data_IF_372084463692
#
_entry.id   IF_372084463692
#
_cell.length_a   1.000
_cell.length_b   1.000
_cell.length_c   1.000
_cell.angle_alpha   90.00
_cell.angle_beta   90.00
_cell.angle_gamma   90.00
#
_symmetry.space_group_name_H-M   'P 1'
#
loop_
_entity.id
_entity.type
_entity.pdbx_description
1 polymer ?
#
# COMPACT_ATOMS: atom_id res chain seq x y z
N UNK A 1 -36.29 28.05 70.18
CA UNK A 1 -35.18 27.85 69.96
C UNK A 1 -35.19 26.64 68.77
N UNK A 2 -34.11 26.29 68.08
CA UNK A 2 -32.52 26.91 67.77
C UNK A 2 -32.82 27.76 66.38
N UNK A 3 -32.45 28.71 65.75
CA UNK A 3 -31.96 29.04 64.25
C UNK A 3 -30.71 29.02 64.48
N UNK A 4 -30.27 27.92 63.12
CA UNK A 4 -28.95 27.60 62.88
C UNK A 4 -29.18 27.40 61.28
N UNK A 5 -28.90 28.58 60.16
CA UNK A 5 -27.97 29.33 60.02
C UNK A 5 -27.85 27.61 58.51
N UNK A 6 -28.55 27.88 57.73
CA UNK A 6 -27.88 27.93 56.02
C UNK A 6 -26.98 28.72 55.55
N UNK A 7 -25.84 28.12 56.04
CA UNK A 7 -24.55 29.00 55.29
C UNK A 7 -25.00 28.84 53.68
N UNK A 8 -25.12 29.77 52.90
CA UNK A 8 -25.13 30.41 51.88
C UNK A 8 -23.87 29.79 51.26
N UNK A 9 -23.84 28.35 50.65
CA UNK A 9 -22.46 28.18 50.02
C UNK A 9 -22.31 29.28 48.82
N UNK A 10 -21.22 29.73 48.46
CA UNK A 10 -20.55 30.67 47.59
C UNK A 10 -21.13 30.70 46.59
N UNK A 11 -22.16 31.80 45.61
CA UNK A 11 -22.38 31.55 44.71
C UNK A 11 -21.37 31.25 43.34
N UNK A 12 -19.92 31.92 43.77
CA UNK A 12 -18.73 32.13 43.09
C UNK A 12 -18.38 30.64 43.00
N UNK A 13 -18.43 29.45 44.16
CA UNK A 13 -17.84 27.93 44.35
C UNK A 13 -18.43 26.92 43.91
N UNK A 14 -20.05 27.22 43.79
CA UNK A 14 -21.05 26.96 42.57
C UNK A 14 -20.94 27.08 41.18
N UNK A 15 -20.33 28.19 40.74
CA UNK A 15 -20.41 28.50 39.08
C UNK A 15 -19.19 28.15 39.00
N UNK A 16 -17.62 28.06 39.89
CA UNK A 16 -16.60 27.05 39.71
C UNK A 16 -16.32 26.14 39.21
N UNK A 17 -17.21 25.28 40.30
CA UNK A 17 -17.18 23.63 40.31
C UNK A 17 -18.29 23.14 39.23
N UNK A 18 -19.02 23.92 38.83
CA UNK A 18 -19.75 23.40 37.03
C UNK A 18 -18.99 23.85 35.93
N UNK A 19 -18.12 24.52 35.97
CA UNK A 19 -17.65 25.11 34.72
C UNK A 19 -15.82 23.70 34.48
N UNK A 20 -15.50 22.92 35.80
CA UNK A 20 -14.70 21.85 35.84
C UNK A 20 -15.23 20.38 35.49
N UNK A 21 -16.78 20.45 35.04
CA UNK A 21 -17.29 19.01 34.69
C UNK A 21 -17.74 19.86 33.11
N UNK A 22 -17.60 20.60 32.48
CA UNK A 22 -17.80 20.69 31.31
C UNK A 22 -16.26 20.55 30.49
N UNK A 23 -15.19 20.30 30.71
CA UNK A 23 -14.07 19.79 30.23
C UNK A 23 -13.95 18.51 29.92
N UNK A 24 -14.50 17.71 29.42
CA UNK A 24 -14.65 16.53 29.41
C UNK A 24 -15.29 15.58 28.37
N UNK A 25 -15.87 16.58 27.64
CA UNK A 25 -16.46 16.55 26.19
C UNK A 25 -15.46 17.08 24.86
N UNK A 26 -14.13 16.36 24.50
CA UNK A 26 -13.52 17.52 23.21
C UNK A 26 -12.37 16.49 23.66
N UNK A 27 -12.28 14.64 23.06
CA UNK A 27 -11.36 14.13 22.61
C UNK A 27 -11.87 12.89 21.79
N UNK A 28 -12.67 13.23 21.19
CA UNK A 28 -12.90 12.19 20.27
C UNK A 28 -12.39 12.58 18.67
N UNK A 29 -10.97 12.40 19.18
CA UNK A 29 -10.24 12.52 17.48
C UNK A 29 -8.73 11.76 18.27
N UNK A 30 -8.85 10.31 18.83
CA UNK A 30 -8.04 9.75 18.65
C UNK A 30 -7.97 9.26 17.17
N UNK A 31 -6.92 9.78 16.52
CA UNK A 31 -5.90 9.00 15.65
C UNK A 31 -6.16 8.09 15.95
N UNK A 32 -6.79 6.55 15.56
CA UNK A 32 -5.69 5.62 15.35
C UNK A 32 -4.36 5.97 14.82
N UNK A 33 -3.40 6.15 15.01
CA UNK A 33 -2.15 6.27 14.16
C UNK A 33 -2.21 4.88 14.35
N UNK A 34 -2.72 4.15 13.58
CA UNK A 34 -2.46 2.96 12.60
C UNK A 34 -0.60 2.81 12.16
N UNK A 35 -0.12 2.12 13.45
CA UNK A 35 1.58 2.00 13.31
C UNK A 35 2.05 1.03 11.49
N UNK A 36 1.49 2.32 10.75
CA UNK A 36 2.25 1.94 9.40
C UNK A 36 2.99 2.71 9.77
N UNK A 37 4.18 0.96 9.31
CA UNK A 37 5.23 1.73 9.08
C UNK A 37 5.84 2.43 8.22
N UNK A 38 6.46 3.19 7.73
CA UNK A 38 6.72 4.11 6.91
C UNK A 38 6.52 4.19 5.26
N UNK A 39 5.39 3.87 5.16
CA UNK A 39 5.26 3.84 3.23
C UNK A 39 5.40 4.94 2.60
N UNK A 40 5.86 5.96 3.32
CA UNK A 40 5.59 7.13 2.19
C UNK A 40 6.76 8.10 2.69
N UNK A 41 8.14 7.92 2.72
CA UNK A 41 9.27 8.10 3.06
C UNK A 41 10.66 7.90 2.51
N UNK A 42 10.56 6.85 0.90
CA UNK A 42 11.47 6.68 0.27
C UNK A 42 11.07 6.95 -1.20
N UNK A 43 12.69 7.41 -1.79
CA UNK A 43 12.42 8.48 -2.63
C UNK A 43 11.78 7.72 -4.27
N UNK A 44 12.18 6.29 -4.28
CA UNK A 44 11.36 5.93 -5.64
C UNK A 44 10.26 5.70 -5.38
N UNK A 45 9.65 5.26 -4.29
CA UNK A 45 8.15 5.41 -4.47
C UNK A 45 7.37 6.74 -4.68
N UNK A 46 7.73 7.58 -3.87
CA UNK A 46 7.48 8.76 -3.71
C UNK A 46 7.29 9.33 -5.31
N UNK A 47 8.57 9.26 -6.03
CA UNK A 47 8.48 9.14 -7.80
C UNK A 47 7.39 8.67 -8.58
N UNK A 48 7.44 7.43 -8.23
CA UNK A 48 6.30 6.46 -9.02
C UNK A 48 5.20 7.12 -8.57
N UNK A 49 4.63 7.48 -7.47
CA UNK A 49 3.47 7.86 -7.46
C UNK A 49 3.27 9.70 -8.05
N UNK A 50 4.16 10.65 -7.59
CA UNK A 50 4.47 11.40 -8.32
C UNK A 50 3.97 11.45 -10.24
N UNK A 51 5.11 10.78 -10.76
CA UNK A 51 4.81 10.49 -12.02
C UNK A 51 3.50 9.99 -12.57
N UNK A 52 2.66 9.16 -11.93
CA UNK A 52 1.73 8.46 -12.35
C UNK A 52 0.46 9.57 -11.70
N UNK A 53 0.44 10.47 -10.52
CA UNK A 53 -0.66 11.26 -10.48
C UNK A 53 -0.27 12.84 -12.12
N UNK A 54 0.46 12.83 -12.01
CA UNK A 54 1.13 13.93 -13.10
C UNK A 54 0.55 13.66 -14.59
N UNK A 55 0.25 12.12 -14.67
CA UNK A 55 -0.24 11.43 -15.55
C UNK A 55 -2.05 11.36 -16.13
N UNK A 56 -2.23 12.05 -14.16
CA UNK A 56 -3.75 12.49 -14.39
C UNK A 56 -4.13 10.98 -13.46
N UNK A 57 -3.79 9.91 -13.32
CA UNK A 57 -4.17 8.56 -12.73
C UNK A 57 -4.49 8.67 -11.48
N UNK A 58 -5.93 8.06 -10.89
CA UNK A 58 -6.39 7.98 -9.71
C UNK A 58 -5.20 6.78 -8.68
N UNK A 59 -5.01 7.51 -7.72
CA UNK A 59 -3.94 7.00 -6.88
C UNK A 59 -4.50 6.62 -5.31
N UNK A 60 -4.67 5.35 -5.20
CA UNK A 60 -4.75 4.72 -3.72
C UNK A 60 -4.18 4.10 -3.20
N UNK A 61 -3.40 4.71 -2.09
CA UNK A 61 -2.19 3.80 -1.56
C UNK A 61 -3.39 2.57 -0.42
N UNK A 62 -2.79 1.71 -0.35
CA UNK A 62 -3.42 0.16 0.53
C UNK A 62 -2.32 -0.26 1.34
N UNK A 63 -2.34 -1.30 2.22
CA UNK A 63 -1.83 -1.67 2.99
C UNK A 63 -0.43 -2.84 2.44
N UNK A 64 -0.34 -3.24 3.40
CA UNK A 64 1.64 -3.87 3.24
C UNK A 64 0.93 -5.38 2.59
N UNK A 65 1.83 -5.57 1.89
CA UNK A 65 1.82 -6.83 0.90
C UNK A 65 3.02 -7.32 1.05
N UNK A 66 3.41 -9.09 0.94
CA UNK A 66 4.18 -9.91 1.20
C UNK A 66 4.14 -11.10 0.15
N UNK A 67 5.09 -10.94 -0.68
CA UNK A 67 5.35 -11.66 -1.54
C UNK A 67 6.60 -12.53 -1.19
N UNK A 68 6.37 -14.12 -1.16
CA UNK A 68 7.20 -15.06 -0.87
C UNK A 68 8.34 -15.24 -1.58
N UNK A 69 8.09 -14.65 -3.19
CA UNK A 69 9.34 -14.67 -4.13
C UNK A 69 10.19 -13.14 -4.02
N UNK A 70 10.02 -12.45 -3.09
CA UNK A 70 10.53 -11.07 -2.76
C UNK A 70 10.88 -10.58 -1.37
N UNK A 71 12.15 -10.39 -1.12
CA UNK A 71 12.96 -10.46 0.28
C UNK A 71 12.59 -9.21 1.16
N UNK A 72 11.87 -8.19 0.37
CA UNK A 72 11.29 -6.94 1.30
C UNK A 72 9.75 -7.13 1.17
N UNK A 73 9.24 -6.59 2.04
CA UNK A 73 7.34 -6.34 2.16
C UNK A 73 7.71 -5.07 1.22
N UNK A 74 6.54 -4.91 0.18
CA UNK A 74 5.88 -4.37 -0.46
C UNK A 74 4.92 -3.88 -0.16
N UNK A 75 3.84 -3.01 -0.89
CA UNK A 75 2.66 -1.72 -0.73
C UNK A 75 1.67 -2.05 -1.99
N UNK A 76 0.74 -2.16 -1.25
CA UNK A 76 -0.29 -1.76 -2.62
C UNK A 76 -0.54 -0.81 -3.26
N UNK A 77 -0.87 -0.68 -4.54
CA UNK A 77 -1.09 0.58 -5.16
C UNK A 77 -2.66 0.39 -6.02
N UNK A 78 -3.38 0.96 -5.66
CA UNK A 78 -4.67 0.94 -6.63
C UNK A 78 -4.80 1.91 -7.64
N UNK A 79 -4.45 1.79 -8.80
CA UNK A 79 -3.87 2.72 -9.86
C UNK A 79 -5.45 2.39 -10.82
N UNK A 80 -6.14 3.81 -11.34
CA UNK A 80 -7.54 3.73 -11.58
C UNK A 80 -8.11 2.29 -11.35
N UNK A 81 -8.32 1.74 -10.43
CA UNK A 81 -9.06 0.32 -10.05
C UNK A 81 -8.67 -0.58 -9.88
N UNK A 82 -7.15 -0.85 -10.67
CA UNK A 82 -6.26 -1.79 -10.63
C UNK A 82 -5.42 -2.44 -9.65
N UNK A 83 -5.03 -3.21 -9.01
CA UNK A 83 -4.21 -3.42 -8.09
C UNK A 83 -2.90 -3.60 -8.24
N UNK A 84 -1.67 -2.61 -8.22
CA UNK A 84 -0.18 -2.90 -8.19
C UNK A 84 0.22 -3.00 -6.96
N UNK A 85 1.46 -4.01 -6.76
CA UNK A 85 2.54 -3.99 -5.61
C UNK A 85 3.30 -3.99 -6.45
N UNK A 86 4.34 -2.64 -5.59
CA UNK A 86 5.98 -2.39 -5.11
C UNK A 86 6.67 -2.62 -3.91
N UNK A 87 7.49 -2.79 -4.62
CA UNK A 87 8.68 -3.24 -3.22
C UNK A 87 9.96 -2.24 -3.63
N UNK A 88 10.30 -1.71 -2.29
CA UNK A 88 11.61 -0.96 -2.12
C UNK A 88 12.80 -1.10 -1.40
N UNK A 89 13.57 -1.48 -2.06
CA UNK A 89 14.90 -2.32 -1.53
C UNK A 89 15.59 -0.80 -1.35
N UNK A 90 17.06 -1.29 -0.03
CA UNK A 90 18.10 -0.73 0.04
C UNK A 90 18.64 -0.32 -0.85
N UNK A 91 18.81 -0.89 -2.00
CA UNK A 91 19.79 -0.42 -3.16
C UNK A 91 19.44 -1.50 -4.24
N UNK A 92 19.74 -0.62 -5.79
CA UNK A 92 19.61 -1.19 -6.54
C UNK A 92 19.88 -2.93 -7.10
N UNK A 93 20.83 -3.01 -6.57
CA UNK A 93 21.19 -4.23 -6.48
C UNK A 93 20.78 -5.34 -5.94
N UNK A 94 20.53 -5.21 -4.55
CA UNK A 94 19.12 -5.99 -4.16
C UNK A 94 18.21 -5.94 -4.97
N UNK A 95 17.57 -4.72 -5.41
CA UNK A 95 16.14 -4.92 -5.79
C UNK A 95 16.77 -6.18 -7.31
N UNK A 96 18.14 -5.72 -8.20
CA UNK A 96 18.36 -6.60 -9.27
C UNK A 96 18.13 -8.21 -8.64
N UNK A 97 19.20 -8.27 -7.71
CA UNK A 97 19.32 -9.71 -7.46
C UNK A 97 18.19 -10.46 -7.04
N UNK A 98 17.11 -10.13 -6.77
CA UNK A 98 15.61 -10.43 -6.69
C UNK A 98 14.75 -10.39 -8.00
N UNK A 99 14.56 -9.60 -8.91
CA UNK A 99 14.48 -9.65 -10.00
C UNK A 99 15.10 -10.56 -10.80
N UNK A 100 16.34 -10.88 -10.48
CA UNK A 100 16.83 -11.76 -11.48
C UNK A 100 16.61 -12.59 -11.19
N UNK A 101 16.05 -13.38 -10.27
CA UNK A 101 15.53 -14.74 -10.05
C UNK A 101 13.91 -15.00 -11.13
N UNK A 102 13.31 -14.22 -11.75
CA UNK A 102 12.61 -14.22 -12.32
C UNK A 102 13.26 -14.50 -13.68
N UNK A 103 12.55 -15.68 -14.41
CA UNK A 103 12.95 -15.76 -16.04
C UNK A 103 12.07 -14.90 -16.95
N UNK A 104 12.39 -14.52 -17.98
CA UNK A 104 11.73 -13.29 -19.07
C UNK A 104 10.13 -13.25 -18.85
N UNK A 105 9.30 -14.17 -19.08
CA UNK A 105 8.25 -14.45 -19.03
C UNK A 105 7.72 -13.90 -17.60
N UNK A 106 8.41 -13.66 -16.31
CA UNK A 106 7.96 -13.89 -15.31
C UNK A 106 6.74 -14.69 -14.94
N UNK A 107 6.71 -16.03 -15.22
CA UNK A 107 6.22 -17.15 -15.05
C UNK A 107 6.93 -18.35 -13.96
N UNK A 108 8.31 -18.08 -14.27
CA UNK A 108 9.21 -19.32 -13.67
C UNK A 108 9.90 -18.09 -13.04
N UNK A 109 10.04 -19.10 -11.73
CA UNK A 109 11.24 -18.51 -10.64
C UNK A 109 12.30 -19.26 -10.29
N UNK A 110 13.61 -18.75 -9.93
CA UNK A 110 14.70 -19.44 -9.73
C UNK A 110 14.98 -19.23 -7.73
N UNK A 111 14.37 -20.00 -7.20
CA UNK A 111 14.62 -20.12 -5.95
C UNK A 111 15.54 -21.45 -5.23
N UNK A 112 16.43 -21.43 -4.88
CA UNK A 112 17.43 -22.45 -4.24
C UNK A 112 17.59 -23.54 -4.97
N UNK A 113 18.18 -23.22 -5.60
CA UNK A 113 18.79 -24.14 -7.03
C UNK A 113 17.72 -24.54 -8.17
N UNK A 114 16.55 -24.21 -7.55
CA UNK A 114 15.13 -25.16 -8.36
C UNK A 114 14.26 -24.02 -9.25
N UNK A 115 14.10 -24.14 -10.72
CA UNK A 115 13.29 -23.52 -11.45
C UNK A 115 11.57 -23.99 -10.72
N UNK A 116 10.58 -22.57 -10.46
CA UNK A 116 9.36 -23.07 -9.71
C UNK A 116 8.50 -22.23 -11.43
N UNK A 117 7.34 -23.09 -11.15
CA UNK A 117 6.55 -22.45 -12.22
C UNK A 117 5.61 -21.32 -10.67
N UNK A 118 5.31 -20.22 -11.48
CA UNK A 118 4.09 -19.46 -10.86
C UNK A 118 2.91 -19.48 -11.37
N UNK A 119 2.16 -19.84 -10.76
CA UNK A 119 0.27 -19.56 -10.74
C UNK A 119 -0.22 -18.21 -10.67
N UNK A 120 -0.02 -17.24 -11.66
CA UNK A 120 -0.73 -16.01 -11.85
C UNK A 120 -1.88 -16.08 -12.29
N UNK A 121 -3.01 -15.28 -11.33
CA UNK A 121 -4.35 -15.18 -11.41
C UNK A 121 -4.31 -14.62 -12.98
N UNK A 122 -3.31 -13.76 -13.72
CA UNK A 122 -3.51 -13.43 -14.94
C UNK A 122 -2.06 -13.26 -15.66
N UNK A 123 -1.99 -12.23 -16.29
CA UNK A 123 -0.63 -11.68 -17.01
C UNK A 123 0.48 -11.23 -16.13
N UNK A 124 1.83 -11.69 -15.84
CA UNK A 124 2.33 -10.98 -14.77
C UNK A 124 3.16 -9.80 -15.36
N UNK A 125 3.71 -8.62 -14.94
CA UNK A 125 4.01 -7.64 -15.39
C UNK A 125 5.07 -6.82 -14.23
N UNK A 126 6.36 -7.19 -14.35
CA UNK A 126 7.26 -6.85 -13.25
C UNK A 126 8.06 -5.80 -14.18
N UNK A 127 8.33 -5.00 -13.70
CA UNK A 127 9.24 -3.49 -13.87
C UNK A 127 10.40 -3.27 -12.71
N UNK A 128 11.28 -3.28 -13.17
CA UNK A 128 12.36 -2.83 -12.22
C UNK A 128 13.06 -1.74 -12.58
N UNK A 129 13.41 -0.57 -11.59
CA UNK A 129 13.54 1.06 -11.77
C UNK A 129 14.61 1.51 -11.08
N UNK A 130 15.45 1.56 -10.71
CA UNK A 130 16.09 1.93 -9.43
C UNK A 130 16.02 0.62 -8.17
N UNK A 131 15.66 1.05 -7.22
CA UNK A 131 15.56 0.57 -5.98
C UNK A 131 14.00 0.14 -6.08
N UNK A 132 13.53 -0.08 -7.04
CA UNK A 132 12.24 -0.48 -7.18
C UNK A 132 11.55 -1.49 -7.82
N UNK A 133 11.19 -2.50 -7.15
CA UNK A 133 10.28 -3.42 -8.22
C UNK A 133 8.85 -3.00 -8.21
N UNK A 134 8.39 -3.44 -9.44
CA UNK A 134 6.89 -2.87 -9.23
C UNK A 134 6.01 -4.56 -10.26
N UNK A 135 5.15 -5.25 -9.49
CA UNK A 135 4.40 -5.70 -9.99
C UNK A 135 3.19 -5.52 -10.17
N UNK A 136 2.39 -5.75 -11.45
CA UNK A 136 1.10 -5.64 -11.93
C UNK A 136 0.84 -7.20 -12.50
N UNK A 137 -0.69 -7.74 -12.07
CA UNK A 137 -0.79 -9.17 -13.08
C UNK A 137 -1.92 -8.77 -13.09
N UNK A 138 -2.31 -8.57 -14.81
CA UNK A 138 -3.70 -8.30 -15.42
C UNK A 138 -3.24 -7.61 -16.63
N UNK A 139 -4.34 -7.67 -17.05
CA UNK A 139 -4.22 -7.33 -18.86
C UNK A 139 -5.21 -5.99 -19.23
N UNK A 140 -4.82 -5.20 -18.19
CA UNK A 140 -5.75 -3.87 -18.04
C UNK A 140 -4.61 -2.73 -19.46
N UNK A 141 -4.35 -2.34 -20.25
CA UNK A 141 -3.46 -1.68 -21.59
C UNK A 141 -3.53 -0.38 -20.93
N UNK A 142 -4.60 0.64 -20.13
CA UNK A 142 -4.24 1.54 -19.42
C UNK A 142 -3.28 1.61 -18.68
N UNK A 143 -3.25 0.88 -17.43
CA UNK A 143 -2.70 0.42 -16.55
C UNK A 143 -1.26 0.06 -17.10
N UNK A 144 -0.97 -1.02 -18.42
CA UNK A 144 0.23 -1.41 -18.59
C UNK A 144 1.05 -0.20 -19.23
N UNK A 145 0.11 1.00 -20.07
CA UNK A 145 0.80 1.78 -20.71
C UNK A 145 1.35 2.86 -19.82
N UNK A 146 0.16 3.02 -18.78
CA UNK A 146 1.19 4.04 -17.81
C UNK A 146 2.12 3.82 -17.02
N UNK A 147 2.25 2.33 -16.24
CA UNK A 147 3.55 1.74 -15.84
C UNK A 147 4.44 1.67 -16.71
N UNK A 148 4.30 1.80 -17.94
CA UNK A 148 5.87 1.86 -19.10
C UNK A 148 6.42 3.02 -19.23
N UNK A 149 5.23 4.39 -18.97
CA UNK A 149 5.59 5.40 -19.07
C UNK A 149 6.51 6.01 -17.81
N UNK A 150 5.90 5.53 -17.15
CA UNK A 150 6.07 6.01 -15.12
C UNK A 150 7.76 5.30 -15.10
N UNK A 151 7.98 3.90 -15.72
CA UNK A 151 9.08 3.24 -15.13
C UNK A 151 9.96 2.37 -16.06
N UNK A 152 9.47 3.14 -17.55
CA UNK A 152 10.12 2.49 -18.73
C UNK A 152 9.58 0.99 -18.78
N UNK A 153 9.91 0.31 -20.42
CA UNK A 153 9.87 -1.29 -20.26
C UNK A 153 9.58 -1.77 -19.42
N UNK A 154 8.94 -3.28 -19.36
CA UNK A 154 9.05 -4.33 -18.04
C UNK A 154 10.38 -4.52 -18.15
N UNK A 155 11.15 -5.42 -16.91
CA UNK A 155 11.77 -6.09 -16.94
C UNK A 155 11.41 -7.81 -16.76
N UNK A 156 10.52 -8.24 -16.73
CA UNK A 156 10.42 -9.44 -17.47
C UNK A 156 8.14 -9.25 -17.55
N UNK A 157 7.87 -10.07 -18.58
CA UNK A 157 6.44 -10.46 -18.52
C UNK A 157 6.09 -11.04 -19.84
N UNK A 158 5.45 -12.09 -20.10
CA UNK A 158 4.77 -12.59 -21.04
C UNK A 158 3.57 -13.08 -20.70
N UNK A 159 2.68 -13.66 -22.07
CA UNK A 159 1.72 -14.13 -21.77
C UNK A 159 0.94 -15.16 -21.10
N UNK A 160 0.10 -15.26 -19.96
CA UNK A 160 0.49 -16.62 -19.28
C UNK A 160 -0.49 -17.12 -19.88
N UNK A 161 0.07 -18.56 -20.50
CA UNK A 161 -0.91 -19.81 -21.31
C UNK A 161 -1.93 -20.25 -20.16
N UNK A 162 -1.49 -20.34 -18.63
CA UNK A 162 -2.67 -20.94 -17.84
C UNK A 162 -4.02 -20.13 -17.57
N UNK A 163 -3.91 -18.35 -18.07
CA UNK A 163 -5.02 -17.56 -17.70
C UNK A 163 -6.36 -18.22 -18.48
N UNK A 164 -6.36 -18.86 -18.77
CA UNK A 164 -7.94 -19.65 -19.74
C UNK A 164 -8.97 -19.52 -19.12
N UNK A 165 -9.33 -18.52 -19.11
CA UNK A 165 -11.35 -18.41 -18.70
C UNK A 165 -11.57 -18.89 -17.01
N UNK A 166 -11.39 -18.26 -16.23
CA UNK A 166 -12.54 -18.24 -14.90
C UNK A 166 -13.55 -17.91 -15.33
N UNK A 167 -14.75 -18.26 -15.96
CA UNK A 167 -15.82 -17.96 -16.02
C UNK A 167 -16.27 -18.17 -14.84
N UNK A 168 -17.16 -17.48 -14.03
CA UNK A 168 -17.69 -17.38 -12.80
C UNK A 168 -18.73 -18.80 -12.87
N UNK A 169 -18.69 -19.21 -12.40
CA UNK A 169 -19.82 -20.37 -12.04
C UNK A 169 -20.91 -19.88 -11.73
N UNK A 170 -22.07 -19.23 -12.51
CA UNK A 170 -23.23 -18.35 -11.96
C UNK A 170 -23.71 -19.51 -11.17
N UNK A 171 -23.87 -19.00 -9.93
CA UNK A 171 -24.78 -19.60 -8.49
C UNK A 171 -26.05 -19.72 -8.91
#
# INVERSE_FOLDING_TARGET
MRRLFVRLLNPIAVFLLTLITAAWIFAACSPYADPHPPFADTRAAKQLIERLNDDGAQIRIGGEVSSRYLSVKGNMLMLDGAQVQFFEYASAAAALADAARFAPDALTIHMDGIAQVIDWLATPHLYLHDTLIVLYVGDDVNTIERLNAALGSRYAGGANPYSIAYTPIAE
#
